data_IF_417603458404
#
_entry.id   IF_417603458404
#
_cell.length_a   1.000
_cell.length_b   1.000
_cell.length_c   1.000
_cell.angle_alpha   90.00
_cell.angle_beta   90.00
_cell.angle_gamma   90.00
#
_symmetry.space_group_name_H-M   'P 1'
#
loop_
_entity.id
_entity.type
_entity.pdbx_description
1 polymer ?
#
# COMPACT_ATOMS: atom_id res chain seq x y z
N UNK A 1 41.42 -25.70 -22.19
CA UNK A 1 40.79 -24.93 -21.36
C UNK A 1 40.57 -25.77 -20.30
N UNK A 2 40.63 -25.83 -19.24
CA UNK A 2 40.94 -26.95 -18.21
C UNK A 2 39.32 -26.53 -17.71
N UNK A 3 38.55 -28.15 -17.24
CA UNK A 3 37.17 -28.17 -16.95
C UNK A 3 36.84 -27.79 -15.40
N UNK A 4 37.79 -26.76 -14.81
CA UNK A 4 37.64 -26.32 -12.86
C UNK A 4 37.23 -25.01 -13.15
N UNK A 5 36.97 -24.52 -14.42
CA UNK A 5 36.54 -23.38 -14.60
C UNK A 5 35.46 -22.86 -15.04
N UNK A 6 34.05 -23.95 -14.50
CA UNK A 6 33.14 -23.70 -15.17
C UNK A 6 32.09 -23.37 -13.77
N UNK A 7 31.96 -21.81 -13.78
CA UNK A 7 31.06 -20.91 -12.68
C UNK A 7 30.03 -21.88 -12.02
N UNK A 8 30.62 -22.06 -10.70
CA UNK A 8 29.45 -23.08 -10.13
C UNK A 8 28.62 -21.69 -9.69
N UNK A 9 27.06 -22.09 -10.73
CA UNK A 9 26.25 -21.27 -10.37
C UNK A 9 25.57 -21.49 -8.72
N UNK A 10 25.94 -20.91 -7.94
CA UNK A 10 25.33 -21.47 -6.45
C UNK A 10 24.22 -21.60 -6.40
N UNK A 11 24.10 -23.13 -5.93
CA UNK A 11 22.83 -23.64 -5.66
C UNK A 11 22.00 -23.34 -4.88
N UNK A 12 20.94 -22.33 -4.72
CA UNK A 12 20.46 -22.13 -3.27
C UNK A 12 19.38 -22.80 -3.38
N UNK A 13 19.54 -22.80 -2.16
CA UNK A 13 18.02 -23.55 -1.13
C UNK A 13 16.36 -22.88 -1.90
N UNK A 14 15.88 -23.66 -1.72
CA UNK A 14 14.28 -22.90 -1.91
C UNK A 14 13.92 -21.74 -0.91
N UNK A 15 14.80 -22.11 0.14
CA UNK A 15 14.27 -20.95 1.58
C UNK A 15 15.16 -19.94 1.29
N UNK A 16 16.11 -20.06 0.82
CA UNK A 16 17.48 -18.96 -0.06
C UNK A 16 16.96 -17.85 -1.45
N UNK A 17 16.27 -19.08 -1.94
CA UNK A 17 15.57 -18.22 -3.61
C UNK A 17 14.71 -17.08 -3.21
N UNK A 18 13.80 -17.93 -1.92
CA UNK A 18 12.48 -16.67 -1.40
C UNK A 18 12.66 -16.18 -0.87
N UNK A 19 13.97 -15.75 -0.22
CA UNK A 19 14.22 -14.44 0.76
C UNK A 19 15.08 -13.49 -0.25
N UNK A 20 15.62 -13.92 -1.38
CA UNK A 20 16.42 -13.10 -2.39
C UNK A 20 15.68 -12.74 -3.11
N UNK A 21 14.07 -13.06 -3.49
CA UNK A 21 13.55 -12.27 -4.16
C UNK A 21 12.35 -11.98 -3.31
N UNK A 22 11.94 -11.83 -2.14
CA UNK A 22 11.57 -11.19 -1.27
C UNK A 22 12.25 -9.74 -0.80
N UNK A 23 13.66 -9.79 -0.77
CA UNK A 23 14.62 -8.48 -1.06
C UNK A 23 14.45 -7.93 -2.03
N UNK A 24 14.64 -8.59 -3.15
CA UNK A 24 14.46 -7.71 -4.28
C UNK A 24 13.04 -7.15 -4.82
N UNK A 25 11.89 -7.69 -3.99
CA UNK A 25 10.56 -7.19 -4.39
C UNK A 25 10.59 -5.93 -3.25
N UNK A 26 10.82 -5.64 -1.98
CA UNK A 26 11.05 -4.83 -0.98
C UNK A 26 11.80 -3.88 -1.53
N UNK A 27 12.79 -4.03 -2.29
CA UNK A 27 14.32 -3.00 -3.46
C UNK A 27 13.30 -2.13 -4.53
N UNK A 28 11.83 -3.24 -5.12
CA UNK A 28 11.94 -2.40 -6.20
C UNK A 28 10.34 -1.49 -5.71
N UNK A 29 9.58 -1.69 -4.88
CA UNK A 29 9.06 -1.20 -3.87
C UNK A 29 9.46 0.09 -3.50
N UNK A 30 10.63 0.05 -3.08
CA UNK A 30 10.59 1.76 -1.96
C UNK A 30 11.70 2.08 -3.46
N UNK A 31 12.21 1.85 -3.93
CA UNK A 31 12.41 2.52 -5.28
C UNK A 31 11.06 3.22 -6.03
N UNK A 32 10.46 2.76 -6.35
CA UNK A 32 8.95 3.35 -7.18
C UNK A 32 8.35 4.53 -6.19
N UNK A 33 8.43 3.85 -4.59
CA UNK A 33 8.01 4.76 -3.40
C UNK A 33 8.45 6.09 -4.02
N UNK A 34 10.53 6.42 -4.11
CA UNK A 34 11.22 7.12 -3.72
C UNK A 34 11.37 8.22 -4.60
N UNK A 35 12.18 7.00 -5.99
CA UNK A 35 12.26 8.02 -6.95
C UNK A 35 11.45 6.84 -8.52
N UNK A 36 10.07 7.55 -8.60
CA UNK A 36 9.07 6.78 -9.45
C UNK A 36 9.66 6.93 -10.77
N UNK A 37 9.87 5.94 -11.36
CA UNK A 37 9.90 6.13 -13.08
C UNK A 37 8.72 6.93 -13.53
N UNK A 38 9.05 7.67 -14.58
CA UNK A 38 7.36 8.53 -15.01
C UNK A 38 6.42 7.76 -15.08
N UNK A 39 6.10 6.53 -15.43
CA UNK A 39 5.03 5.92 -15.83
C UNK A 39 4.85 4.97 -14.82
N UNK A 40 5.52 4.96 -13.42
CA UNK A 40 4.97 3.58 -12.52
C UNK A 40 4.32 4.17 -10.96
N UNK A 41 3.98 5.36 -11.36
CA UNK A 41 2.56 5.94 -10.58
C UNK A 41 1.43 6.52 -11.21
N UNK A 42 0.56 6.07 -11.25
CA UNK A 42 -0.70 6.34 -11.87
C UNK A 42 -1.67 6.98 -10.25
N UNK A 43 -2.52 7.98 -11.10
CA UNK A 43 -3.05 8.51 -10.47
C UNK A 43 -4.82 8.25 -10.89
N UNK A 44 -5.13 7.11 -9.93
CA UNK A 44 -6.25 6.05 -10.33
C UNK A 44 -7.58 6.89 -9.97
N UNK A 45 -8.87 7.24 -10.46
CA UNK A 45 -10.17 7.42 -9.34
C UNK A 45 -10.43 6.91 -8.61
N UNK A 46 -10.91 6.93 -7.57
CA UNK A 46 -11.61 6.38 -6.14
C UNK A 46 -12.62 5.23 -6.85
N UNK A 47 -13.68 5.75 -7.94
CA UNK A 47 -14.75 4.62 -8.17
C UNK A 47 -14.38 3.52 -9.39
N UNK A 48 -12.11 3.24 -9.17
CA UNK A 48 -11.52 2.68 -10.21
C UNK A 48 -11.00 1.55 -9.81
N UNK A 49 -10.85 1.96 -8.17
CA UNK A 49 -10.31 1.12 -7.47
C UNK A 49 -11.31 -0.21 -6.54
N UNK A 50 -11.01 -1.13 -6.42
CA UNK A 50 -11.63 -2.22 -6.04
C UNK A 50 -11.27 -2.81 -4.51
N UNK A 51 -11.53 -2.51 -3.40
CA UNK A 51 -11.29 -3.09 -1.82
C UNK A 51 -11.03 -4.54 -1.87
N UNK A 52 -9.54 -5.02 -1.89
CA UNK A 52 -9.42 -6.61 -1.85
C UNK A 52 -8.46 -6.35 -0.29
N UNK A 53 -9.15 -6.51 0.78
CA UNK A 53 -8.23 -7.09 1.77
C UNK A 53 -7.32 -8.34 1.88
N UNK A 54 -6.24 -8.47 1.15
CA UNK A 54 -5.70 -9.73 1.03
C UNK A 54 -4.41 -9.52 1.98
N UNK A 55 -4.06 -8.34 2.00
CA UNK A 55 -2.63 -8.02 3.19
C UNK A 55 -3.09 -7.77 4.39
N UNK A 56 -4.55 -7.27 5.01
CA UNK A 56 -4.68 -6.54 6.09
C UNK A 56 -6.40 -6.89 6.22
N UNK A 57 -7.23 -7.09 6.98
CA UNK A 57 -8.05 -6.89 7.08
C UNK A 57 -8.64 -5.38 7.40
N UNK A 58 -9.82 -4.61 6.96
CA UNK A 58 -10.46 -4.02 7.40
C UNK A 58 -11.11 -3.69 8.71
N UNK A 59 -10.32 -2.56 9.20
CA UNK A 59 -9.93 -2.48 11.01
C UNK A 59 -11.80 -1.49 10.89
N UNK A 60 -12.19 -0.75 11.78
CA UNK A 60 -13.15 -0.08 11.74
C UNK A 60 -12.57 1.34 12.80
N UNK A 61 -12.03 1.24 13.17
CA UNK A 61 -11.04 2.03 14.26
C UNK A 61 -10.25 2.87 13.21
N UNK A 62 -9.42 2.20 12.88
CA UNK A 62 -8.04 2.67 11.82
C UNK A 62 -9.29 3.77 10.18
N UNK A 63 -10.06 2.86 10.35
CA UNK A 63 -11.39 3.73 9.08
C UNK A 63 -11.76 5.34 9.62
N UNK A 64 -12.11 5.46 10.48
CA UNK A 64 -12.81 6.19 11.59
C UNK A 64 -11.49 7.63 11.77
N UNK A 65 -10.04 6.66 11.76
CA UNK A 65 -9.21 7.49 12.32
C UNK A 65 -8.62 8.37 10.79
N UNK A 66 -8.92 7.58 10.02
CA UNK A 66 -8.45 8.01 8.59
C UNK A 66 -9.30 8.85 7.96
N UNK A 67 -10.63 8.60 8.14
CA UNK A 67 -11.74 9.54 8.33
C UNK A 67 -12.01 11.16 8.79
N UNK A 68 -10.83 11.04 9.69
CA UNK A 68 -10.86 12.47 10.82
C UNK A 68 -9.77 13.24 10.05
N UNK A 69 -8.62 11.85 9.60
CA UNK A 69 -6.95 12.85 9.10
C UNK A 69 -7.63 13.55 7.70
N UNK A 70 -8.45 12.83 7.00
CA UNK A 70 -8.72 12.98 5.74
C UNK A 70 -10.05 14.25 5.48
N UNK A 71 -10.11 15.07 6.30
CA UNK A 71 -10.96 16.17 6.82
C UNK A 71 -10.48 17.49 5.57
N UNK A 72 -9.10 17.31 5.27
CA UNK A 72 -8.15 18.75 4.74
C UNK A 72 -8.37 17.85 3.18
N UNK A 73 -8.66 16.87 2.87
CA UNK A 73 -8.96 16.44 1.54
C UNK A 73 -7.00 15.35 1.14
N UNK A 74 -7.64 14.98 0.44
CA UNK A 74 -6.26 14.66 -0.62
C UNK A 74 -5.23 15.11 -0.83
N UNK A 75 -3.86 15.24 -0.41
CA UNK A 75 -2.66 15.72 -0.36
C UNK A 75 -2.05 14.74 -1.26
N UNK A 76 -1.41 15.38 -2.59
CA UNK A 76 -0.46 14.52 -3.35
C UNK A 76 0.73 14.31 -2.70
N UNK A 77 1.30 12.91 -2.89
CA UNK A 77 2.82 12.76 -2.82
C UNK A 77 2.55 12.02 -0.96
N UNK A 78 1.53 12.32 -0.24
CA UNK A 78 1.40 12.32 1.52
C UNK A 78 1.34 10.46 1.15
N UNK A 79 0.26 10.05 0.87
CA UNK A 79 -0.22 8.52 0.61
C UNK A 79 0.01 7.69 -0.79
N UNK A 80 0.67 6.57 -0.94
CA UNK A 80 0.41 5.81 -2.53
C UNK A 80 -0.24 4.20 -1.63
N UNK A 81 -1.51 4.27 -2.88
CA UNK A 81 -1.87 2.80 -2.77
C UNK A 81 -1.55 1.96 -3.75
N UNK A 82 -1.31 0.99 -3.01
CA UNK A 82 -0.73 -0.32 -4.46
C UNK A 82 -1.96 -1.21 -4.37
N UNK A 83 -1.95 -1.57 -6.40
CA UNK A 83 -2.72 -1.49 -6.37
C UNK A 83 -2.52 -2.87 -7.63
N UNK A 84 -3.37 -3.84 -8.15
CA UNK A 84 -3.27 -4.95 -9.05
C UNK A 84 -3.95 -4.60 -10.39
N UNK A 85 -3.83 -4.86 -11.53
CA UNK A 85 -5.08 -5.08 -12.58
C UNK A 85 -5.58 -6.51 -11.97
N UNK A 86 -5.21 -7.17 -11.19
CA UNK A 86 -5.45 -9.38 -10.94
C UNK A 86 -6.05 -8.83 -9.63
N UNK A 87 -7.00 -9.86 -9.45
CA UNK A 87 -7.72 -9.98 -8.10
C UNK A 87 -6.54 -11.17 -7.45
N UNK A 88 -6.99 -12.14 -6.14
CA UNK A 88 -6.73 -13.27 -5.59
C UNK A 88 -6.30 -13.87 -6.11
N UNK A 89 -7.04 -14.42 -7.28
CA UNK A 89 -7.34 -15.88 -8.38
C UNK A 89 -6.49 -15.28 -9.69
N UNK A 90 -5.95 -14.26 -9.85
CA UNK A 90 -5.17 -13.74 -11.00
C UNK A 90 -6.30 -13.22 -11.84
N UNK A 91 -7.57 -12.89 -11.57
CA UNK A 91 -8.49 -12.71 -12.88
C UNK A 91 -8.55 -10.97 -13.05
N UNK A 92 -9.01 -10.56 -14.25
CA UNK A 92 -9.37 -9.45 -14.19
C UNK A 92 -10.19 -8.48 -14.35
N UNK A 93 -10.50 -7.49 -13.69
CA UNK A 93 -12.02 -6.99 -13.65
C UNK A 93 -12.32 -5.62 -14.16
N UNK A 94 -13.08 -6.13 -15.48
CA UNK A 94 -13.43 -4.93 -16.58
C UNK A 94 -14.68 -4.11 -16.10
N UNK A 95 -14.65 -3.29 -16.92
CA UNK A 95 -16.10 -1.90 -16.04
C UNK A 95 -17.04 -2.25 -17.57
N UNK A 96 -18.00 -2.99 -16.72
CA UNK A 96 -19.06 -2.96 -18.00
C UNK A 96 -20.36 -2.18 -18.17
N UNK A 97 -20.04 -0.77 -16.97
CA UNK A 97 -20.83 0.81 -17.08
C UNK A 97 -21.79 0.06 -16.38
N UNK A 98 -22.03 -0.78 -15.92
CA UNK A 98 -23.89 -0.95 -14.81
C UNK A 98 -23.60 -1.04 -13.28
N UNK A 99 -21.98 -0.96 -13.13
CA UNK A 99 -21.81 -0.80 -11.33
C UNK A 99 -22.50 0.45 -11.27
N UNK A 100 -22.98 0.24 -9.87
CA UNK A 100 -24.08 1.57 -9.18
C UNK A 100 -22.94 2.87 -9.12
N UNK A 101 -21.91 2.59 -8.84
CA UNK A 101 -20.79 3.48 -8.84
C UNK A 101 -21.05 4.79 -9.92
N UNK A 102 -21.53 4.38 -10.93
CA UNK A 102 -21.53 4.95 -12.15
C UNK A 102 -23.25 6.05 -12.26
N UNK A 103 -24.06 5.50 -11.14
CA UNK A 103 -25.05 6.09 -10.60
C UNK A 103 -24.84 8.08 -10.29
N UNK A 104 -23.63 8.32 -9.74
CA UNK A 104 -23.05 9.45 -9.34
C UNK A 104 -22.55 9.96 -10.68
N UNK A 105 -23.27 11.01 -10.82
CA UNK A 105 -22.84 11.82 -12.52
C UNK A 105 -21.32 12.06 -12.47
N UNK A 106 -20.62 12.50 -11.13
CA UNK A 106 -19.12 13.11 -10.46
C UNK A 106 -18.27 12.07 -11.04
N UNK A 107 -18.68 10.69 -10.71
CA UNK A 107 -17.83 9.28 -10.86
C UNK A 107 -18.03 9.12 -12.46
N UNK A 108 -19.18 8.94 -13.19
CA UNK A 108 -18.78 9.27 -14.57
C UNK A 108 -18.18 10.50 -15.07
N UNK A 109 -18.00 11.28 -14.66
CA UNK A 109 -17.04 12.12 -15.47
C UNK A 109 -15.59 11.95 -15.38
N UNK A 110 -15.22 12.00 -13.70
CA UNK A 110 -13.91 11.21 -13.69
C UNK A 110 -13.45 10.55 -13.97
N UNK A 111 -14.18 9.03 -14.81
CA UNK A 111 -13.69 8.04 -15.47
C UNK A 111 -13.48 8.24 -16.46
N UNK A 112 -14.40 8.86 -17.52
CA UNK A 112 -14.01 9.41 -18.64
C UNK A 112 -12.62 10.17 -18.98
N UNK A 113 -12.46 11.21 -17.73
CA UNK A 113 -11.26 12.10 -17.83
C UNK A 113 -9.81 10.83 -17.86
N UNK A 114 -10.00 10.10 -16.97
CA UNK A 114 -9.06 8.73 -16.59
C UNK A 114 -9.07 7.92 -17.90
N UNK A 115 -10.33 7.68 -18.69
CA UNK A 115 -10.00 6.68 -19.77
C UNK A 115 -9.40 7.33 -20.37
N UNK A 116 -10.02 9.01 -21.34
CA UNK A 116 -9.09 9.46 -21.58
C UNK A 116 -7.57 9.60 -21.92
N UNK A 117 -6.94 10.48 -20.60
CA UNK A 117 -5.43 9.90 -20.34
C UNK A 117 -5.23 8.52 -20.75
N UNK A 118 -5.82 7.89 -20.50
CA UNK A 118 -5.00 6.15 -20.71
C UNK A 118 -4.79 5.98 -22.65
N UNK A 119 -6.40 6.77 -22.91
CA UNK A 119 -6.10 6.39 -24.67
C UNK A 119 -5.32 6.87 -25.28
N UNK A 120 -4.78 8.16 -24.87
CA UNK A 120 -4.11 8.98 -25.19
C UNK A 120 -2.63 8.53 -25.18
N UNK A 121 -1.90 7.95 -24.11
CA UNK A 121 -0.56 7.49 -23.73
C UNK A 121 -0.40 5.90 -24.44
N UNK A 122 0.39 5.54 -24.78
CA UNK A 122 0.64 4.14 -25.84
C UNK A 122 0.95 3.04 -24.63
N UNK A 123 1.22 3.27 -23.45
CA UNK A 123 2.21 2.41 -22.18
C UNK A 123 0.98 1.77 -21.61
N UNK A 124 0.08 3.22 -21.59
CA UNK A 124 -1.12 2.79 -20.30
C UNK A 124 -2.25 2.70 -20.83
N UNK A 125 -2.49 2.21 -22.51
CA UNK A 125 -3.71 1.58 -22.96
C UNK A 125 -3.85 0.54 -22.35
N UNK A 126 -3.12 -0.78 -21.84
CA UNK A 126 -3.58 -1.97 -21.38
C UNK A 126 -4.92 -1.77 -20.03
N UNK A 127 -4.38 -0.28 -19.60
CA UNK A 127 -5.41 -0.21 -18.02
C UNK A 127 -6.98 -0.01 -18.41
N UNK A 128 -7.00 0.44 -19.97
CA UNK A 128 -8.30 1.23 -20.32
C UNK A 128 -9.45 -0.19 -19.65
N UNK A 129 -10.84 0.39 -19.62
CA UNK A 129 -11.68 -0.34 -19.20
C UNK A 129 -11.77 -1.62 -17.89
N UNK A 130 -10.30 -1.08 -17.25
CA UNK A 130 -10.22 -1.92 -16.39
C UNK A 130 -10.45 -1.73 -14.92
N UNK A 131 -11.16 -2.29 -14.02
CA UNK A 131 -10.84 -1.90 -12.33
C UNK A 131 -9.11 -2.58 -11.98
N UNK A 132 -9.19 -1.43 -10.61
CA UNK A 132 -7.80 -1.82 -9.99
C UNK A 132 -8.02 -2.46 -8.76
N UNK A 133 -7.52 -3.73 -8.61
CA UNK A 133 -8.03 -4.12 -7.24
C UNK A 133 -6.76 -3.85 -6.39
N UNK A 134 -7.10 -3.35 -4.77
CA UNK A 134 -6.16 -2.35 -3.77
C UNK A 134 -6.06 -3.31 -3.12
N UNK A 135 -4.41 -3.81 -3.18
CA UNK A 135 -3.77 -4.87 -2.27
C UNK A 135 -3.92 -4.34 -1.07
N UNK A 136 -2.85 -2.81 -1.17
CA UNK A 136 -2.52 -2.53 0.08
C UNK A 136 -2.97 -0.75 -0.03
N UNK A 137 -3.84 -0.31 1.39
CA UNK A 137 -4.19 0.64 0.91
C UNK A 137 -5.99 0.62 1.27
N UNK A 138 -6.39 -0.61 1.43
CA UNK A 138 -7.79 -0.78 1.45
C UNK A 138 -8.45 0.24 2.37
N UNK A 139 -7.81 0.73 3.77
CA UNK A 139 -8.78 1.41 5.13
C UNK A 139 -8.75 3.04 4.48
N UNK A 140 -7.60 3.48 3.53
CA UNK A 140 -7.62 4.68 3.06
C UNK A 140 -9.09 4.88 2.29
N UNK A 141 -8.83 4.00 0.96
CA UNK A 141 -10.08 3.76 -0.28
C UNK A 141 -11.10 3.81 0.37
N UNK A 142 -11.55 2.96 1.63
CA UNK A 142 -13.12 2.89 2.54
C UNK A 142 -13.21 4.44 3.08
N UNK A 143 -12.18 4.64 4.23
CA UNK A 143 -12.46 5.76 4.44
C UNK A 143 -12.60 7.32 3.88
N UNK A 144 -12.03 7.34 2.92
CA UNK A 144 -12.74 8.55 1.55
C UNK A 144 -13.81 8.48 0.58
N UNK A 145 -14.19 7.31 0.16
CA UNK A 145 -14.81 6.77 -0.03
C UNK A 145 -16.77 7.11 0.49
N UNK A 146 -16.16 6.27 1.94
CA UNK A 146 -17.37 6.94 2.61
C UNK A 146 -17.26 8.64 3.28
N UNK A 147 -16.31 8.69 3.57
CA UNK A 147 -16.42 10.26 3.61
C UNK A 147 -17.27 11.41 2.83
N UNK A 148 -16.38 10.85 1.70
CA UNK A 148 -17.25 11.81 -0.12
C UNK A 148 -18.80 11.26 0.03
N UNK A 149 -19.23 10.01 0.19
CA UNK A 149 -20.57 9.73 0.22
C UNK A 149 -21.31 9.78 1.35
N UNK A 150 -20.74 10.76 2.30
CA UNK A 150 -21.72 11.04 3.87
C UNK A 150 -21.56 12.46 3.71
N UNK A 151 -20.33 13.23 3.38
CA UNK A 151 -20.45 14.54 3.49
C UNK A 151 -20.10 15.50 2.42
N UNK A 152 -19.61 15.20 1.03
CA UNK A 152 -19.23 15.58 -0.11
C UNK A 152 -20.05 14.93 -1.00
N UNK A 153 -21.22 14.23 -1.29
CA UNK A 153 -21.53 13.74 -2.55
C UNK A 153 -21.73 14.39 -3.80
N UNK A 154 -22.06 15.90 -3.47
CA UNK A 154 -22.18 16.58 -4.89
C UNK A 154 -21.21 17.64 -5.08
N UNK A 155 -20.20 17.67 -4.41
CA UNK A 155 -19.13 18.51 -3.88
C UNK A 155 -18.00 17.38 -5.18
N UNK A 156 -17.65 18.30 -6.96
CA UNK A 156 -16.84 17.63 -7.40
C UNK A 156 -15.21 17.47 -6.79
N UNK A 157 -14.93 19.04 -6.06
CA UNK A 157 -13.58 18.86 -5.42
C UNK A 157 -13.03 17.17 -4.70
N UNK A 158 -14.10 17.09 -4.01
CA UNK A 158 -13.91 16.04 -3.28
C UNK A 158 -13.63 14.17 -4.13
N UNK A 159 -13.79 14.36 -5.28
CA UNK A 159 -13.67 12.79 -6.62
C UNK A 159 -12.46 13.27 -6.96
N UNK A 160 -11.54 13.00 -6.11
CA UNK A 160 -10.25 13.07 -6.82
C UNK A 160 -9.78 11.26 -7.14
N UNK A 161 -8.27 11.37 -7.68
CA UNK A 161 -7.44 10.50 -7.90
C UNK A 161 -6.15 10.37 -7.46
N UNK A 162 -6.16 9.52 -6.40
CA UNK A 162 -5.18 9.26 -5.82
C UNK A 162 -4.09 8.66 -6.03
N UNK A 163 -2.52 8.96 -6.16
CA UNK A 163 -1.27 8.36 -6.46
C UNK A 163 -1.28 6.54 -6.16
N UNK A 164 -1.47 5.96 -7.07
CA UNK A 164 -1.73 4.30 -6.57
C UNK A 164 -0.40 3.78 -7.38
N UNK A 165 0.75 2.72 -6.97
CA UNK A 165 1.47 2.22 -7.84
C UNK A 165 1.06 0.94 -7.90
N UNK A 166 1.07 0.62 -9.64
CA UNK A 166 0.95 -0.43 -10.43
C UNK A 166 1.75 -1.22 -9.80
N UNK A 167 1.43 -2.47 -8.94
CA UNK A 167 2.04 -3.77 -9.27
C UNK A 167 1.84 -5.26 -10.32
N UNK A 168 2.42 -5.63 -11.10
CA UNK A 168 2.64 -6.65 -11.99
C UNK A 168 2.68 -8.22 -10.76
N UNK A 169 1.06 -8.09 -10.41
CA UNK A 169 1.19 -9.70 -9.35
C UNK A 169 0.83 -10.86 -9.72
N UNK A 170 1.47 -10.84 -11.09
CA UNK A 170 1.38 -12.37 -11.94
C UNK A 170 2.06 -13.06 -11.36
N UNK A 171 1.15 -14.51 -10.99
CA UNK A 171 2.20 -15.93 -10.18
C UNK A 171 3.02 -15.10 -8.89
N UNK A 172 3.39 -13.96 -8.63
CA UNK A 172 4.09 -13.31 -7.98
C UNK A 172 3.55 -13.09 -6.52
N UNK A 173 1.60 -12.63 -6.72
CA UNK A 173 1.33 -12.35 -5.30
C UNK A 173 1.61 -12.47 -3.79
N UNK A 174 1.99 -13.79 -3.81
CA UNK A 174 2.22 -14.19 -2.06
C UNK A 174 3.75 -13.85 -1.84
N UNK A 175 4.28 -13.41 -2.68
CA UNK A 175 5.87 -12.91 -2.75
C UNK A 175 5.69 -11.08 -2.49
N UNK A 176 4.71 -10.81 -3.01
CA UNK A 176 4.45 -9.44 -3.04
C UNK A 176 3.67 -9.33 -1.60
N UNK A 177 2.48 -9.61 -1.54
CA UNK A 177 2.04 -9.55 -0.42
C UNK A 177 2.78 -9.53 1.28
N UNK A 178 3.97 -10.70 0.60
CA UNK A 178 4.84 -10.52 2.01
C UNK A 178 5.47 -9.53 1.71
N UNK A 179 6.37 -8.80 1.26
CA UNK A 179 6.81 -7.54 0.51
C UNK A 179 6.43 -6.68 1.52
N UNK A 180 4.96 -6.45 1.19
CA UNK A 180 4.18 -5.26 1.51
C UNK A 180 4.07 -5.32 2.73
N UNK A 181 3.50 -6.18 3.51
CA UNK A 181 3.52 -6.95 4.65
C UNK A 181 4.67 -6.45 6.01
N UNK A 182 6.05 -6.43 5.32
CA UNK A 182 7.55 -6.14 5.36
C UNK A 182 7.32 -5.01 6.04
N UNK A 183 7.10 -4.11 4.40
CA UNK A 183 7.25 -2.81 4.41
C UNK A 183 6.61 -2.00 5.12
N UNK A 184 5.26 -2.37 5.46
CA UNK A 184 4.54 -1.19 6.13
C UNK A 184 3.84 -1.70 7.69
N UNK A 185 4.43 -2.94 7.94
CA UNK A 185 4.73 -3.09 9.33
C UNK A 185 6.21 -2.63 10.16
N UNK A 186 7.36 -3.35 9.37
CA UNK A 186 8.41 -2.32 9.34
C UNK A 186 8.74 -0.90 9.66
N UNK A 187 7.41 -0.30 9.10
CA UNK A 187 7.01 1.15 9.80
C UNK A 187 6.18 1.95 10.70
N UNK A 188 5.97 0.85 11.50
CA UNK A 188 5.06 0.56 12.84
C UNK A 188 6.06 1.11 13.70
N UNK A 189 5.63 2.02 13.98
CA UNK A 189 6.77 3.15 15.73
C UNK A 189 7.16 1.61 16.71
N UNK A 190 6.09 0.69 16.96
CA UNK A 190 5.95 -0.27 18.22
C UNK A 190 6.96 -1.44 17.26
N UNK A 191 7.71 -1.57 16.02
CA UNK A 191 8.33 -2.53 15.07
C UNK A 191 9.35 -2.09 15.61
N UNK A 192 10.01 -0.71 15.07
CA UNK A 192 11.14 0.15 15.03
C UNK A 192 11.77 -0.15 16.74
N UNK A 193 10.75 0.02 17.56
CA UNK A 193 11.97 0.08 18.86
C UNK A 193 11.80 -1.27 19.06
N UNK A 194 10.68 -2.05 19.40
CA UNK A 194 11.22 -3.73 19.05
C UNK A 194 12.31 -3.93 18.28
N UNK A 195 12.41 -3.64 17.25
CA UNK A 195 13.93 -4.05 16.07
C UNK A 195 15.04 -3.00 16.82
N UNK A 196 14.90 -2.16 17.52
CA UNK A 196 15.69 -1.62 18.00
C UNK A 196 16.10 -1.75 19.56
N UNK A 197 15.35 -2.29 20.25
CA UNK A 197 15.62 -3.35 21.49
C UNK A 197 15.83 -4.64 20.98
N UNK A 198 15.69 -5.32 20.04
CA UNK A 198 16.17 -6.55 19.91
C UNK A 198 17.85 -6.53 19.31
N UNK A 199 18.40 -5.27 18.34
CA UNK A 199 19.98 -4.91 18.03
C UNK A 199 20.44 -4.61 19.54
N UNK A 200 19.54 -3.69 20.19
CA UNK A 200 20.12 -3.59 21.33
C UNK A 200 20.40 -4.68 22.67
N UNK A 201 19.71 -5.39 22.64
CA UNK A 201 20.07 -6.71 22.90
C UNK A 201 20.72 -7.58 22.68
N UNK A 202 21.28 -7.89 21.34
CA UNK A 202 22.15 -8.48 20.74
C UNK A 202 23.34 -8.08 21.17
N UNK A 203 23.76 -6.63 20.63
CA UNK A 203 24.66 -5.76 20.63
C UNK A 203 25.30 -5.40 21.66
N UNK A 204 24.67 -5.22 23.10
CA UNK A 204 24.74 -4.70 24.24
C UNK A 204 24.48 -5.51 25.28
N UNK A 205 24.34 -7.43 25.10
CA UNK A 205 24.05 -7.98 26.48
C UNK A 205 23.12 -7.90 27.08
N UNK A 206 22.46 -7.08 26.78
CA UNK A 206 21.09 -6.54 27.90
C UNK A 206 20.66 -8.01 28.88
N UNK A 207 20.67 -7.96 30.29
CA UNK A 207 20.23 -8.40 30.88
C UNK A 207 18.42 -8.36 30.84
N UNK A 208 17.69 -9.84 30.94
CA UNK A 208 16.75 -10.25 30.14
C UNK A 208 15.31 -8.83 31.27
N UNK A 209 15.60 -8.44 32.15
CA UNK A 209 15.10 -8.15 33.16
C UNK A 209 15.54 -6.41 32.91
N UNK A 210 16.24 -6.14 32.05
CA UNK A 210 16.39 -4.88 32.08
C UNK A 210 15.46 -4.49 30.71
N UNK A 211 15.52 -5.36 29.69
CA UNK A 211 14.74 -5.64 28.23
C UNK A 211 13.36 -5.38 28.52
N UNK A 212 12.92 -6.31 29.53
CA UNK A 212 11.38 -6.50 29.85
C UNK A 212 10.82 -5.25 30.41
N UNK A 213 11.81 -4.49 31.24
CA UNK A 213 11.37 -2.68 31.33
C UNK A 213 11.23 -1.73 30.58
N UNK A 214 12.50 -2.16 29.41
CA UNK A 214 12.20 -0.40 28.30
C UNK A 214 11.48 -0.91 27.46
N UNK A 215 11.06 -2.48 27.07
CA UNK A 215 9.58 -2.39 26.27
C UNK A 215 8.84 -1.75 26.88
N UNK A 216 8.14 -2.24 28.30
CA UNK A 216 7.05 -1.85 28.92
C UNK A 216 7.33 -0.06 28.94
N UNK A 217 8.38 0.83 28.94
CA UNK A 217 8.42 1.92 28.94
C UNK A 217 8.19 2.17 27.56
N UNK A 218 8.62 1.69 26.13
CA UNK A 218 8.31 2.15 25.43
C UNK A 218 6.68 2.13 24.55
N UNK A 219 6.17 0.65 25.20
CA UNK A 219 5.08 0.72 24.96
C UNK A 219 4.22 1.70 25.56
N UNK A 220 4.48 2.27 26.91
CA UNK A 220 3.65 2.77 27.73
C UNK A 220 3.87 4.55 26.78
N UNK A 221 5.46 5.02 26.45
CA UNK A 221 5.54 6.23 25.46
C UNK A 221 4.60 6.44 24.32
N UNK A 222 4.69 5.05 23.75
CA UNK A 222 4.21 5.17 22.18
C UNK A 222 2.46 4.96 22.57
N UNK A 223 2.00 4.53 23.61
CA UNK A 223 0.39 4.74 23.76
C UNK A 223 0.26 6.64 24.22
N UNK A 224 1.21 6.98 25.17
CA UNK A 224 1.16 8.66 25.65
C UNK A 224 1.31 9.51 24.40
N UNK A 225 1.83 9.27 23.69
CA UNK A 225 1.77 9.68 21.70
C UNK A 225 0.74 10.19 21.49
N UNK A 226 0.15 8.71 21.44
CA UNK A 226 -1.56 8.64 20.68
C UNK A 226 -2.80 9.49 21.35
N UNK A 227 -2.38 9.68 22.89
CA UNK A 227 -2.76 10.53 24.24
C UNK A 227 -3.20 11.67 23.87
N UNK A 228 -1.42 12.10 23.88
CA UNK A 228 -1.12 13.36 24.23
C UNK A 228 -1.18 14.36 23.15
N UNK A 229 -2.23 14.26 22.01
CA UNK A 229 -2.33 14.81 20.68
C UNK A 229 -3.84 15.34 21.35
N UNK A 230 -4.48 14.95 21.29
CA UNK A 230 -5.85 15.43 21.80
C UNK A 230 -6.08 16.95 23.00
N UNK A 231 -4.90 17.77 23.52
CA UNK A 231 -4.93 18.58 24.12
C UNK A 231 -3.76 19.37 23.26
N UNK A 232 -4.08 20.22 22.51
CA UNK A 232 -3.98 21.79 22.37
C UNK A 232 -4.50 22.20 21.38
N UNK A 233 -5.79 23.09 21.57
CA UNK A 233 -6.19 24.17 20.60
C UNK A 233 -7.54 23.76 20.13
#
# INVERSE_FOLDING_TARGET
>A
MPAHLQDQVPVFSANEMRLLHKKDAIGIINRLRNAPQDKSILCIPLCRLITCPLVRPIIEQDVRKLENDFVRGYRVGERVIYVSLYDAHDRETRVTGSEEVWLNPIWRRQNKRFEARLQADPDLLQFSQKFFHVYEGNHMVTAWTRHIQILHVDDPNWYFSPDCIILDGRQQHGLLLNAMNDINWAKSPKHLALHALLIMRIHLNLPGMVFGKLWRLLCRSVSRQSEGRTSTS
#
